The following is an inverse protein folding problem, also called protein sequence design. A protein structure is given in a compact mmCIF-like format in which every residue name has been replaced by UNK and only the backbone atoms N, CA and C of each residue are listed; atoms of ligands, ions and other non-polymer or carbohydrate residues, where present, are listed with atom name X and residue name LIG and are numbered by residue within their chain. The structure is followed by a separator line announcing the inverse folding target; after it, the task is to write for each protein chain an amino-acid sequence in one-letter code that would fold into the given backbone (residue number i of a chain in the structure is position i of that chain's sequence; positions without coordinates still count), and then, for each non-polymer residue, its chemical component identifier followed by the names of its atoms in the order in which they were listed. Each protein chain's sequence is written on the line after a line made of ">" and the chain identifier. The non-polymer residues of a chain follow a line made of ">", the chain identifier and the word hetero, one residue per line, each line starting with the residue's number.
data_IF_331890845008
#
_entry.id   IF_331890845008
#
_cell.length_a   1.000
_cell.length_b   1.000
_cell.length_c   1.000
_cell.angle_alpha   90.00
_cell.angle_beta   90.00
_cell.angle_gamma   90.00
#
_symmetry.space_group_name_H-M   'P 1'
#
loop_
_entity.id
_entity.type
_entity.pdbx_description
1 polymer ?
#
# COMPACT_ATOMS: atom_id res chain seq x y z
N UNK A 1 -18.97 62.85 -25.84
CA UNK A 1 -18.91 61.89 -24.87
C UNK A 1 -19.53 61.05 -24.33
N UNK A 2 -18.74 59.96 -24.96
CA UNK A 2 -19.20 58.56 -25.38
C UNK A 2 -18.41 57.45 -23.95
N UNK A 3 -19.23 57.40 -22.97
CA UNK A 3 -18.62 56.18 -22.15
C UNK A 3 -19.83 55.18 -22.05
N UNK A 4 -19.31 53.88 -22.66
CA UNK A 4 -20.09 52.99 -22.81
C UNK A 4 -20.97 51.94 -22.02
N UNK A 5 -22.09 52.18 -21.93
CA UNK A 5 -22.55 51.03 -20.62
C UNK A 5 -21.96 49.67 -20.81
N UNK A 6 -20.85 49.58 -19.79
CA UNK A 6 -20.74 48.03 -20.81
C UNK A 6 -20.37 47.83 -19.19
N UNK A 7 -21.43 46.65 -18.33
CA UNK A 7 -21.37 45.78 -17.89
C UNK A 7 -20.94 45.08 -16.67
N UNK A 8 -20.77 44.89 -16.10
CA UNK A 8 -20.80 44.20 -14.78
C UNK A 8 -20.04 42.80 -15.00
N UNK A 9 -20.13 42.51 -16.04
CA UNK A 9 -18.76 41.51 -16.15
C UNK A 9 -17.46 41.60 -15.67
N UNK A 10 -16.64 42.94 -15.89
CA UNK A 10 -15.52 43.19 -15.76
C UNK A 10 -14.84 43.18 -14.26
N UNK A 11 -16.04 43.11 -13.64
CA UNK A 11 -15.60 42.69 -11.65
C UNK A 11 -15.71 41.24 -11.93
N UNK A 12 -15.85 40.26 -12.36
CA UNK A 12 -15.41 38.90 -12.39
C UNK A 12 -14.46 38.23 -12.97
N UNK A 13 -13.21 38.93 -13.25
CA UNK A 13 -12.11 38.68 -13.29
C UNK A 13 -10.82 38.67 -12.89
N UNK A 14 -11.25 39.56 -11.53
CA UNK A 14 -10.24 39.62 -10.56
C UNK A 14 -10.31 38.47 -9.06
N UNK A 15 -10.95 38.13 -9.65
CA UNK A 15 -10.98 36.79 -8.28
C UNK A 15 -9.87 35.31 -8.27
N UNK A 16 -9.21 35.48 -9.53
CA UNK A 16 -7.74 34.40 -9.83
C UNK A 16 -7.27 34.91 -9.15
N UNK A 17 -6.60 36.09 -8.47
CA UNK A 17 -5.29 36.47 -8.25
C UNK A 17 -5.50 36.16 -6.51
N UNK A 18 -6.60 35.89 -5.91
CA UNK A 18 -7.03 36.25 -4.50
C UNK A 18 -7.19 35.30 -3.79
N UNK A 19 -6.82 33.54 -4.37
CA UNK A 19 -6.58 32.48 -3.74
C UNK A 19 -5.50 31.88 -3.73
N UNK A 20 -4.39 32.80 -3.76
CA UNK A 20 -3.05 32.09 -3.96
C UNK A 20 -2.44 32.42 -2.25
N UNK A 21 -2.84 32.90 -1.57
CA UNK A 21 -2.51 33.52 -0.19
C UNK A 21 -3.62 32.42 1.06
N UNK A 22 -2.98 31.45 1.23
CA UNK A 22 -3.21 30.84 2.69
C UNK A 22 -3.12 29.37 3.11
N UNK A 23 -2.32 28.91 3.15
CA UNK A 23 -2.11 27.60 3.42
C UNK A 23 -1.06 26.67 3.41
N UNK A 24 0.37 27.16 4.21
CA UNK A 24 1.46 26.79 3.59
C UNK A 24 1.27 25.25 4.84
N UNK A 25 1.81 23.94 4.52
CA UNK A 25 2.18 23.18 5.23
C UNK A 25 1.25 21.62 5.40
N UNK A 26 1.34 20.87 4.44
CA UNK A 26 0.49 19.55 4.48
C UNK A 26 0.76 18.88 3.63
N UNK A 27 1.99 18.61 3.08
CA UNK A 27 2.68 17.46 2.62
C UNK A 27 2.39 16.61 3.25
N UNK A 28 1.81 15.15 3.70
CA UNK A 28 1.43 14.34 4.40
C UNK A 28 2.03 13.16 4.21
N UNK A 29 3.38 13.58 4.51
CA UNK A 29 4.29 12.20 4.26
C UNK A 29 3.72 10.65 4.78
N UNK A 30 3.25 10.44 4.35
CA UNK A 30 2.39 8.88 4.67
C UNK A 30 2.84 7.73 5.20
N UNK A 31 3.74 8.45 6.97
CA UNK A 31 4.30 7.79 7.58
C UNK A 31 3.08 6.34 8.42
N UNK A 32 3.11 5.33 7.17
CA UNK A 32 2.37 4.13 6.91
C UNK A 32 3.25 3.05 6.90
N UNK A 33 2.92 2.16 7.95
CA UNK A 33 3.50 0.66 8.06
C UNK A 33 3.31 -0.47 6.65
N UNK A 34 4.19 -0.12 5.72
CA UNK A 34 4.41 -0.74 4.42
C UNK A 34 4.79 -2.59 4.21
N UNK A 35 4.25 -3.33 4.27
CA UNK A 35 5.01 -4.78 4.36
C UNK A 35 5.59 -4.78 3.00
N UNK A 36 7.03 -4.97 2.75
CA UNK A 36 7.36 -5.46 1.91
C UNK A 36 7.59 -6.79 1.58
N UNK A 37 7.66 -7.62 0.71
CA UNK A 37 8.62 -8.75 0.38
C UNK A 37 10.00 -8.64 0.04
N UNK A 38 10.65 -9.49 0.46
CA UNK A 38 12.23 -8.92 0.53
C UNK A 38 12.37 -10.39 -0.12
N UNK A 39 12.11 -11.46 0.50
CA UNK A 39 12.26 -12.79 -0.38
C UNK A 39 10.39 -13.39 -0.97
N UNK A 40 10.25 -13.99 -2.44
CA UNK A 40 9.38 -14.69 -3.35
C UNK A 40 9.70 -15.28 -3.70
N UNK A 41 9.15 -16.20 -4.41
CA UNK A 41 9.26 -16.85 -5.56
C UNK A 41 8.90 -16.03 -6.98
N UNK A 42 9.54 -16.95 -8.00
CA UNK A 42 9.39 -16.11 -9.27
C UNK A 42 8.05 -15.87 -9.36
N UNK A 43 7.48 -14.89 -10.50
CA UNK A 43 6.25 -14.93 -10.82
C UNK A 43 5.27 -15.91 -11.54
N UNK A 44 6.49 -17.12 -11.66
CA UNK A 44 6.29 -18.78 -12.62
C UNK A 44 7.41 -19.49 -12.21
N UNK A 45 6.87 -20.42 -10.93
CA UNK A 45 7.68 -21.11 -11.24
C UNK A 45 7.38 -22.78 -11.08
N UNK A 46 8.18 -24.03 -11.02
CA UNK A 46 8.05 -24.69 -11.58
C UNK A 46 8.22 -25.79 -10.56
N UNK A 47 8.30 -24.97 -9.06
CA UNK A 47 8.82 -25.83 -7.80
C UNK A 47 7.49 -26.06 -7.17
N UNK A 48 6.93 -27.09 -6.59
CA UNK A 48 5.68 -27.15 -5.46
C UNK A 48 5.86 -26.33 -3.90
N UNK A 49 6.79 -25.47 -4.11
CA UNK A 49 7.11 -24.86 -2.79
C UNK A 49 7.96 -23.76 -3.18
N UNK A 50 6.92 -22.47 -2.03
CA UNK A 50 7.58 -21.28 -2.14
C UNK A 50 7.80 -21.31 -0.44
N UNK A 51 8.86 -20.03 -0.66
CA UNK A 51 9.51 -19.30 0.49
C UNK A 51 9.32 -18.09 0.37
N UNK A 52 8.94 -17.32 1.53
CA UNK A 52 8.47 -16.07 1.23
C UNK A 52 9.82 -15.41 2.53
N UNK A 53 9.75 -14.05 2.77
CA UNK A 53 10.46 -13.12 3.50
C UNK A 53 9.95 -11.92 3.26
N UNK A 54 9.20 -11.66 4.91
CA UNK A 54 8.67 -10.21 3.87
C UNK A 54 9.22 -8.78 5.07
N UNK A 55 9.61 -7.43 5.61
CA UNK A 55 10.04 -6.83 6.42
C UNK A 55 8.58 -5.70 6.32
N UNK A 56 8.80 -4.27 7.08
CA UNK A 56 7.94 -3.84 7.41
C UNK A 56 8.66 -2.26 7.03
N UNK A 57 8.44 -1.44 6.31
CA UNK A 57 8.94 -0.30 6.19
C UNK A 57 8.11 0.93 6.44
N UNK A 58 8.86 0.91 7.33
CA UNK A 58 8.18 2.27 7.67
C UNK A 58 9.48 3.50 8.41
N UNK A 59 8.53 4.71 8.32
CA UNK A 59 9.95 5.89 8.99
C UNK A 59 9.92 5.59 10.11
N UNK A 60 9.42 4.60 11.13
CA UNK A 60 9.48 4.29 12.21
C UNK A 60 9.49 2.13 12.89
N UNK A 61 10.23 1.61 13.34
CA UNK A 61 10.42 0.97 13.49
C UNK A 61 9.00 0.02 14.28
N UNK A 62 8.49 -1.15 13.40
CA UNK A 62 7.41 -1.56 13.86
C UNK A 62 7.83 -3.08 15.11
N UNK A 63 8.79 -2.82 16.42
CA UNK A 63 8.64 -3.47 17.34
C UNK A 63 7.86 -4.66 17.88
N UNK A 64 6.69 -3.94 17.66
CA UNK A 64 5.33 -4.75 18.64
C UNK A 64 4.18 -4.98 17.41
N UNK A 65 4.70 -5.42 15.82
CA UNK A 65 3.54 -5.80 14.82
C UNK A 65 3.23 -7.36 14.81
N UNK A 66 2.10 -7.57 14.68
CA UNK A 66 1.74 -8.74 14.38
C UNK A 66 1.46 -8.83 13.15
N UNK A 67 1.56 -10.31 12.79
CA UNK A 67 0.92 -10.43 11.58
C UNK A 67 0.81 -11.81 10.81
N UNK A 68 -0.23 -11.46 10.07
CA UNK A 68 -1.03 -12.95 9.63
C UNK A 68 -0.84 -13.10 8.35
N UNK A 69 -0.98 -14.29 7.71
CA UNK A 69 -0.07 -14.66 6.81
C UNK A 69 -1.57 -16.14 6.24
N UNK A 70 -2.13 -15.48 4.88
CA UNK A 70 -3.10 -16.51 4.56
C UNK A 70 -2.78 -17.18 2.74
N UNK A 71 -2.59 -17.77 2.74
CA UNK A 71 -2.28 -18.67 1.48
C UNK A 71 -3.80 -18.94 0.82
N UNK A 72 -3.90 -18.56 -0.43
CA UNK A 72 -5.05 -18.74 -1.27
C UNK A 72 -6.54 -18.32 -0.30
N UNK A 73 -7.18 -19.54 -0.47
CA UNK A 73 -8.56 -19.24 0.56
C UNK A 73 -8.24 -19.94 1.71
N UNK A 74 -6.86 -20.40 2.37
CA UNK A 74 -7.27 -21.22 3.78
C UNK A 74 -6.77 -19.71 4.59
N UNK A 75 -6.98 -21.13 6.37
CA UNK A 75 -7.14 -20.14 6.68
C UNK A 75 -5.78 -19.62 7.32
N UNK A 76 -5.78 -17.94 7.97
CA UNK A 76 -5.24 -17.01 8.41
C UNK A 76 -3.94 -18.10 9.78
N UNK A 77 -2.32 -17.67 9.39
CA UNK A 77 -1.98 -18.22 10.50
C UNK A 77 -1.14 -17.15 11.19
N UNK A 78 -0.25 -17.06 12.02
CA UNK A 78 0.90 -16.25 12.57
C UNK A 78 1.78 -16.60 11.62
N UNK A 79 2.16 -15.23 11.43
CA UNK A 79 3.59 -15.40 10.86
C UNK A 79 5.02 -14.34 11.41
N UNK A 80 4.65 -13.98 12.90
CA UNK A 80 5.39 -12.85 13.41
C UNK A 80 7.35 -13.67 13.18
N UNK A 81 7.26 -14.32 12.59
CA UNK A 81 9.28 -14.76 12.32
C UNK A 81 9.26 -13.58 11.26
N UNK A 82 8.24 -13.38 10.09
CA UNK A 82 8.56 -12.50 9.36
C UNK A 82 8.94 -13.80 7.92
N UNK A 83 9.27 -14.91 7.99
CA UNK A 83 9.80 -15.88 6.93
C UNK A 83 8.93 -16.95 7.25
N UNK A 84 8.29 -17.65 5.96
CA UNK A 84 7.05 -18.03 5.96
C UNK A 84 7.47 -19.59 4.75
N UNK A 85 7.35 -20.31 5.09
CA UNK A 85 7.64 -21.19 3.81
C UNK A 85 6.33 -22.61 3.51
N UNK A 86 5.37 -22.64 2.27
CA UNK A 86 4.82 -23.68 2.08
C UNK A 86 5.21 -24.37 0.58
N UNK A 87 4.83 -25.92 1.14
CA UNK A 87 4.75 -26.95 0.31
C UNK A 87 3.87 -27.27 0.11
N UNK A 88 4.29 -28.53 -0.91
CA UNK A 88 3.11 -29.64 -1.37
C UNK A 88 2.16 -28.60 -2.06
N UNK A 89 2.29 -27.26 -2.77
CA UNK A 89 1.34 -26.13 -3.38
C UNK A 89 1.32 -27.39 -5.05
N UNK A 90 -0.14 -27.00 -5.21
CA UNK A 90 -0.77 -27.79 -6.51
C UNK A 90 0.06 -26.67 -7.59
N UNK A 91 -0.42 -27.31 -9.38
CA UNK A 91 -0.15 -26.22 -9.96
C UNK A 91 -1.10 -25.54 -10.42
N UNK A 92 -1.05 -24.28 -10.57
CA UNK A 92 -2.13 -23.22 -10.67
C UNK A 92 -1.40 -22.16 -10.00
N UNK A 93 -2.42 -20.63 -10.04
CA UNK A 93 -2.44 -19.80 -9.68
C UNK A 93 -2.72 -19.82 -7.76
N UNK A 94 -1.44 -19.20 -6.97
CA UNK A 94 -1.78 -18.85 -6.15
C UNK A 94 -0.89 -17.50 -5.46
N UNK A 95 -2.08 -17.06 -4.57
CA UNK A 95 -1.84 -15.97 -3.13
C UNK A 95 -1.63 -15.82 -1.98
N UNK A 96 -0.65 -14.83 -1.86
CA UNK A 96 -0.08 -14.92 -0.21
C UNK A 96 -0.66 -13.47 -0.10
N UNK A 97 -1.32 -13.31 1.12
CA UNK A 97 -1.71 -12.48 1.78
C UNK A 97 -0.98 -12.15 3.19
N UNK A 98 -0.08 -10.86 3.08
CA UNK A 98 0.67 -10.79 4.66
C UNK A 98 -0.27 -9.84 4.76
N UNK A 99 -0.91 -9.92 6.33
CA UNK A 99 -1.69 -8.42 7.21
C UNK A 99 -0.73 -8.39 8.40
N UNK A 100 -0.46 -7.08 8.64
CA UNK A 100 0.07 -6.67 10.11
C UNK A 100 -1.28 -5.95 10.75
N UNK A 101 -1.42 -5.93 12.01
CA UNK A 101 -2.30 -5.01 12.89
C UNK A 101 -1.15 -4.16 13.47
N UNK A 102 -0.83 -3.42 13.75
CA UNK A 102 -0.34 -1.94 14.47
C UNK A 102 -1.09 -1.20 14.76
N UNK A 103 -0.16 -0.55 15.93
CA UNK A 103 -0.79 1.05 16.53
C UNK A 103 -1.45 2.20 15.75
N UNK A 104 -1.56 1.86 13.93
CA UNK A 104 -1.25 2.93 13.17
C UNK A 104 -2.69 1.70 11.82
N UNK A 105 -3.44 0.67 12.57
CA UNK A 105 -3.90 -0.32 12.09
C UNK A 105 -3.89 -1.07 11.29
N UNK A 106 -4.73 -1.90 10.09
CA UNK A 106 -4.79 -3.21 9.87
C UNK A 106 -3.98 -2.47 8.40
N UNK A 107 -2.88 -3.15 7.91
CA UNK A 107 -2.20 -2.74 6.59
C UNK A 107 -1.72 -4.62 6.29
N UNK A 108 -2.49 -4.78 4.85
CA UNK A 108 -2.06 -5.49 3.79
C UNK A 108 -1.32 -5.39 2.26
N UNK A 109 -0.32 -6.87 2.70
CA UNK A 109 0.37 -7.03 0.99
C UNK A 109 -0.04 -7.96 0.75
N UNK A 110 -0.03 -8.47 -0.70
CA UNK A 110 -0.20 -9.78 -1.42
C UNK A 110 0.69 -9.99 -2.40
N UNK A 111 1.07 -10.96 -2.60
CA UNK A 111 1.73 -11.58 -3.58
C UNK A 111 1.24 -12.92 -4.30
N UNK A 112 1.32 -12.67 -5.86
CA UNK A 112 0.78 -13.15 -6.68
C UNK A 112 1.94 -14.37 -7.27
N UNK A 113 1.63 -15.53 -7.70
CA UNK A 113 2.47 -16.57 -8.33
C UNK A 113 1.83 -17.63 -8.96
N UNK A 114 2.82 -18.25 -10.04
CA UNK A 114 1.90 -19.82 -10.41
C UNK A 114 3.14 -20.39 -10.45
N UNK A 115 2.42 -21.91 -10.09
CA UNK A 115 2.93 -22.90 -10.27
C UNK A 115 2.48 -23.62 -11.04
N UNK A 116 3.70 -24.34 -11.81
CA UNK A 116 3.23 -25.24 -13.29
C UNK A 116 4.37 -25.43 -14.00
#
# INVERSE_FOLDING_TARGET
>A
MGLRRLSWIVLLLLSCVHYCFGGQGGGGGGSGLVVKFVKAPLPFSSLNSAAFGFEVLESGHCGNCSFQCKLDDGDSLNCDAREVSYTGLLDGNHTLEVCTNGSKGVRCASYNWIVG
#
